data_IF_388339725669
#
_entry.id   IF_388339725669
#
_cell.length_a   1.000
_cell.length_b   1.000
_cell.length_c   1.000
_cell.angle_alpha   90.00
_cell.angle_beta   90.00
_cell.angle_gamma   90.00
#
_symmetry.space_group_name_H-M   'P 1'
#
loop_
_entity.id
_entity.type
_entity.pdbx_description
1 polymer ?
#
# COMPACT_ATOMS: atom_id res chain seq x y z
N UNK A 1 7.56 -5.98 -10.62
CA UNK A 1 8.14 -5.73 -10.03
C UNK A 1 8.23 -7.32 -9.45
N UNK A 2 9.26 -7.61 -8.90
CA UNK A 2 9.35 -9.43 -8.18
C UNK A 2 9.70 -9.30 -6.68
N UNK A 3 9.38 -9.84 -6.28
CA UNK A 3 9.58 -10.02 -4.54
C UNK A 3 10.72 -11.03 -3.99
N UNK A 4 10.76 -11.47 -3.05
CA UNK A 4 11.70 -12.11 -2.32
C UNK A 4 12.04 -13.67 -2.98
N UNK A 5 10.38 -14.06 -3.47
CA UNK A 5 10.52 -15.42 -3.33
C UNK A 5 9.69 -15.29 -4.75
N UNK A 6 10.32 -14.20 -6.14
CA UNK A 6 10.20 -14.34 -7.34
C UNK A 6 8.53 -13.76 -7.90
N UNK A 7 7.73 -13.58 -6.86
CA UNK A 7 6.72 -13.51 -7.08
C UNK A 7 6.14 -11.86 -7.96
N UNK A 8 5.53 -11.77 -8.45
CA UNK A 8 5.31 -10.65 -9.77
C UNK A 8 4.14 -9.90 -8.92
N UNK A 9 4.35 -8.50 -8.83
CA UNK A 9 4.00 -7.66 -7.98
C UNK A 9 3.67 -5.87 -8.75
N UNK A 10 2.99 -5.18 -9.16
CA UNK A 10 2.60 -4.26 -9.34
C UNK A 10 1.63 -3.11 -8.85
N UNK A 11 1.27 -1.77 -9.51
CA UNK A 11 0.43 -1.26 -8.66
C UNK A 11 -0.39 -0.80 -10.26
N UNK A 12 -1.84 -1.31 -10.24
CA UNK A 12 -3.06 -0.80 -11.03
C UNK A 12 -3.39 0.74 -11.08
N UNK A 13 -3.31 1.51 -11.63
CA UNK A 13 -4.00 2.73 -11.60
C UNK A 13 -5.75 2.58 -11.88
N UNK A 14 -6.55 2.86 -10.70
CA UNK A 14 -7.83 2.69 -10.63
C UNK A 14 -8.58 4.21 -10.35
N UNK A 15 -7.91 5.69 -10.41
CA UNK A 15 -8.40 6.67 -10.50
C UNK A 15 -7.25 7.53 -10.86
N UNK A 16 -7.85 9.03 -10.24
CA UNK A 16 -7.15 10.24 -10.60
C UNK A 16 -5.69 9.67 -9.86
N UNK A 17 -5.88 9.73 -8.14
CA UNK A 17 -4.88 9.64 -7.24
C UNK A 17 -4.62 8.46 -6.27
N UNK A 18 -5.81 7.21 -6.87
CA UNK A 18 -5.64 5.78 -6.77
C UNK A 18 -4.94 5.01 -7.20
N UNK A 19 -4.72 4.01 -6.77
CA UNK A 19 -3.28 2.70 -7.13
C UNK A 19 -3.90 1.53 -6.64
N UNK A 20 -4.70 0.15 -6.63
CA UNK A 20 -4.79 -1.12 -6.46
C UNK A 20 -3.34 -1.64 -6.76
N UNK A 21 -2.91 -2.29 -5.68
CA UNK A 21 -2.33 -3.60 -5.45
C UNK A 21 -2.16 -4.93 -6.24
N UNK A 22 -1.05 -5.39 -6.85
CA UNK A 22 -1.60 -6.87 -7.03
C UNK A 22 0.08 -7.40 -7.04
N UNK A 23 -0.44 -8.76 -6.60
CA UNK A 23 0.68 -9.49 -6.76
C UNK A 23 0.35 -11.05 -7.42
N UNK A 24 0.95 -11.90 -7.86
CA UNK A 24 0.52 -13.36 -8.14
C UNK A 24 1.40 -14.28 -6.97
N UNK A 25 0.58 -15.32 -7.27
CA UNK A 25 1.19 -16.26 -5.50
C UNK A 25 -0.10 -16.12 -4.49
N UNK A 26 0.27 -16.44 -3.66
CA UNK A 26 -0.76 -17.07 -2.39
C UNK A 26 -0.14 -16.20 -1.14
N UNK A 27 1.23 -14.97 -1.39
CA UNK A 27 1.71 -14.51 -0.82
C UNK A 27 0.87 -13.41 0.38
N UNK A 28 0.10 -12.57 0.00
CA UNK A 28 -1.39 -12.08 0.23
C UNK A 28 -1.90 -12.76 1.39
N UNK A 29 -2.37 -14.02 1.27
CA UNK A 29 -2.76 -14.97 2.45
C UNK A 29 -2.16 -14.79 3.90
N UNK A 30 -0.84 -14.28 3.65
CA UNK A 30 -0.15 -13.94 4.79
C UNK A 30 0.23 -12.84 5.32
N UNK A 31 -0.37 -11.89 4.34
CA UNK A 31 0.05 -10.72 4.46
C UNK A 31 -0.22 -9.78 6.06
N UNK A 32 0.71 -8.83 6.28
CA UNK A 32 0.58 -8.36 7.72
C UNK A 32 0.30 -6.87 7.54
N UNK A 33 -0.36 -6.56 8.34
CA UNK A 33 -1.08 -4.97 8.30
C UNK A 33 -1.04 -4.27 9.74
N UNK A 34 -0.41 -2.75 9.66
CA UNK A 34 -0.35 -2.44 10.55
C UNK A 34 -1.29 -1.03 10.48
N UNK A 35 -1.56 -0.45 11.90
CA UNK A 35 -2.05 1.11 11.79
C UNK A 35 -1.19 2.06 12.18
N UNK A 36 -2.03 3.28 12.02
CA UNK A 36 -0.95 4.62 12.31
C UNK A 36 -1.03 4.97 13.43
N UNK A 37 0.35 5.65 13.42
CA UNK A 37 0.90 6.89 15.21
C UNK A 37 -0.39 6.69 15.64
N UNK A 38 -0.58 6.67 17.28
CA UNK A 38 -2.03 7.12 18.09
C UNK A 38 -3.21 6.31 17.73
N UNK A 39 -3.20 4.96 16.64
CA UNK A 39 -4.86 4.45 16.45
C UNK A 39 -4.43 3.71 17.46
N UNK A 40 -5.84 3.27 18.21
CA UNK A 40 -5.76 2.06 19.04
C UNK A 40 -6.09 1.05 19.01
N UNK A 41 -6.43 0.62 17.15
CA UNK A 41 -7.00 -0.50 17.20
C UNK A 41 -6.71 -0.25 15.23
N UNK A 42 -6.18 -1.34 14.63
CA UNK A 42 -5.97 -1.18 13.02
C UNK A 42 -7.60 -1.02 12.61
N UNK A 43 -7.21 0.04 11.92
CA UNK A 43 -8.42 0.12 11.07
C UNK A 43 -8.32 -0.27 9.43
N UNK A 44 -8.88 -1.10 8.84
CA UNK A 44 -8.91 -1.59 7.84
C UNK A 44 -8.92 -1.06 6.47
N UNK A 45 -9.60 0.08 6.75
CA UNK A 45 -9.81 1.35 5.98
C UNK A 45 -8.96 2.43 5.95
N UNK A 46 -7.88 2.54 6.53
CA UNK A 46 -6.89 3.67 7.19
C UNK A 46 -5.95 3.06 7.92
N UNK A 47 -5.05 2.31 7.00
CA UNK A 47 -3.74 1.47 7.26
C UNK A 47 -2.44 2.48 7.45
N UNK A 48 -1.56 2.09 8.15
CA UNK A 48 -0.36 2.76 8.43
C UNK A 48 0.59 2.03 7.28
N UNK A 49 0.66 0.68 6.65
CA UNK A 49 1.33 -0.15 6.17
C UNK A 49 0.74 -1.71 5.80
N UNK A 50 0.86 -1.95 4.92
CA UNK A 50 0.78 -3.96 4.66
C UNK A 50 1.89 -3.98 4.11
N UNK A 51 2.39 -5.50 4.48
CA UNK A 51 3.87 -5.80 4.07
C UNK A 51 3.32 -7.41 3.56
N UNK A 52 2.81 -8.03 2.27
CA UNK A 52 2.80 -9.44 1.88
C UNK A 52 4.04 -10.42 2.15
N UNK A 53 3.44 -11.86 2.40
CA UNK A 53 4.93 -12.58 2.51
C UNK A 53 6.01 -12.61 1.31
N UNK A 54 7.45 -12.02 1.80
CA UNK A 54 8.77 -12.37 0.60
C UNK A 54 8.63 -10.48 0.21
N UNK A 55 7.53 -9.93 1.15
CA UNK A 55 7.76 -8.31 0.80
C UNK A 55 6.52 -7.88 -0.87
N UNK A 56 6.54 -6.74 -1.60
CA UNK A 56 7.78 -5.42 -0.48
C UNK A 56 6.71 -5.24 0.46
N UNK A 57 7.17 -4.41 1.31
CA UNK A 57 6.53 -3.66 2.36
C UNK A 57 6.16 -2.18 1.95
N UNK A 58 5.20 -1.74 1.89
CA UNK A 58 4.32 -0.74 1.57
C UNK A 58 3.75 0.13 3.00
N UNK A 59 4.26 1.46 2.91
CA UNK A 59 3.25 2.07 4.08
C UNK A 59 3.04 3.70 3.61
N UNK A 60 1.95 4.09 4.40
CA UNK A 60 1.66 5.70 3.84
C UNK A 60 2.54 6.53 4.77
N UNK A 61 2.22 7.94 4.57
CA UNK A 61 2.98 8.81 5.22
C UNK A 61 2.49 8.90 6.72
N UNK A 62 3.22 9.05 7.29
CA UNK A 62 2.96 8.95 8.80
C UNK A 62 3.88 9.35 10.01
N UNK A 63 4.00 9.32 10.64
CA UNK A 63 5.30 9.92 11.52
C UNK A 63 6.81 10.48 10.30
N UNK A 64 6.98 8.58 10.09
CA UNK A 64 7.45 9.06 8.62
C UNK A 64 7.49 8.70 7.16
N UNK A 65 8.19 9.36 6.11
CA UNK A 65 7.38 9.21 4.67
C UNK A 65 7.28 7.76 4.07
N UNK A 66 6.83 7.71 3.30
CA UNK A 66 5.13 6.41 3.14
C UNK A 66 6.38 6.27 1.69
N UNK A 67 5.85 4.73 0.83
CA UNK A 67 6.10 4.24 -0.26
C UNK A 67 5.66 5.45 -1.23
N UNK A 68 6.88 5.63 -2.62
CA UNK A 68 6.11 6.08 -3.70
C UNK A 68 5.92 5.10 -4.37
N UNK A 69 4.74 5.68 -5.27
CA UNK A 69 4.32 5.24 -6.71
C UNK A 69 4.30 6.17 -7.65
N UNK A 70 5.33 5.90 -8.36
CA UNK A 70 5.53 7.11 -9.93
C UNK A 70 5.91 8.58 -9.38
N UNK A 71 6.69 8.68 -8.43
CA UNK A 71 7.35 9.50 -7.60
C UNK A 71 5.82 10.59 -6.88
N UNK A 72 5.12 10.06 -6.27
CA UNK A 72 4.10 10.74 -5.49
C UNK A 72 4.33 9.68 -4.34
N UNK A 73 3.86 10.47 -3.09
CA UNK A 73 4.13 9.41 -1.79
C UNK A 73 2.25 9.34 -1.53
N UNK A 74 2.50 7.46 -0.74
CA UNK A 74 1.72 7.34 -0.47
C UNK A 74 0.83 8.21 0.81
N UNK A 75 -0.19 8.92 0.90
CA UNK A 75 -0.80 9.40 1.85
C UNK A 75 -1.82 8.56 2.88
N UNK A 76 -2.45 7.35 2.03
CA UNK A 76 -3.55 6.90 2.59
C UNK A 76 -3.04 5.28 1.89
N UNK A 77 -3.64 4.16 2.67
CA UNK A 77 -4.34 2.82 2.51
C UNK A 77 -5.10 2.49 2.93
N UNK A 78 -6.34 1.81 2.34
CA UNK A 78 -7.45 0.91 2.72
C UNK A 78 -7.06 -0.28 1.89
N UNK A 79 -8.18 -1.27 2.77
CA UNK A 79 -8.31 -2.89 2.33
C UNK A 79 -9.61 -2.71 1.88
N UNK A 80 -10.04 -3.05 1.01
CA UNK A 80 -11.44 -3.38 0.25
C UNK A 80 -11.47 -4.72 -0.49
N UNK A 81 -12.42 -5.54 0.45
CA UNK A 81 -12.25 -7.22 -0.47
C UNK A 81 -11.33 -7.71 -0.29
N UNK A 82 -10.50 -7.81 -1.02
CA UNK A 82 -9.53 -8.77 -0.90
C UNK A 82 -8.05 -7.87 -1.76
N UNK A 83 -8.17 -6.18 -1.84
CA UNK A 83 -7.25 -5.67 -2.61
C UNK A 83 -7.09 -4.04 -1.69
N UNK A 84 -5.63 -4.63 -1.70
CA UNK A 84 -5.32 -2.78 -0.78
C UNK A 84 -5.34 -2.06 -2.12
N UNK A 85 -6.02 -0.62 -1.49
CA UNK A 85 -6.03 0.54 -2.21
C UNK A 85 -5.33 1.63 -1.50
N UNK A 86 -3.80 1.99 -2.46
CA UNK A 86 -3.01 3.33 -2.09
C UNK A 86 -3.99 4.95 -2.78
N UNK A 87 -3.70 5.93 -1.71
CA UNK A 87 -4.27 7.11 -2.32
C UNK A 87 -2.93 7.60 -1.70
N UNK A 88 -2.25 8.58 -3.43
CA UNK A 88 -1.05 8.80 -3.21
C UNK A 88 -1.24 10.85 -3.47
N UNK A 89 -0.24 11.74 -2.62
CA UNK A 89 -0.48 13.03 -3.09
C UNK A 89 -0.55 13.69 -4.56
N UNK A 90 -1.92 13.99 -4.66
CA UNK A 90 -1.71 15.02 -5.87
C UNK A 90 -0.73 16.42 -5.84
N UNK A 91 0.06 15.87 -7.07
CA UNK A 91 0.70 17.50 -7.48
C UNK A 91 0.35 18.59 -7.88
N UNK A 92 -0.54 19.94 -7.75
CA UNK A 92 -1.05 20.83 -7.99
C UNK A 92 0.19 20.99 -9.34
N UNK A 93 0.13 20.37 -10.39
CA UNK A 93 1.08 21.35 -11.40
C UNK A 93 1.13 22.87 -11.13
N UNK A 94 1.63 23.58 -10.68
CA UNK A 94 2.58 24.55 -10.80
C UNK A 94 2.55 25.76 -12.15
#
# INVERSE_FOLDING_TARGET
MKNRYGDEWHWEKIATNQYKFHMSGDNMKYCRCGGKLGQSKIDMQDLGMFDPSGGPYISCRDEYPGTMIEGKEIIHIGHHDEHFVATVEEKEDA
#
